data_IF_834200119169
#
_entry.id   IF_834200119169
#
_cell.length_a   1.000
_cell.length_b   1.000
_cell.length_c   1.000
_cell.angle_alpha   90.00
_cell.angle_beta   90.00
_cell.angle_gamma   90.00
#
_symmetry.space_group_name_H-M   'P 1'
#
loop_
_entity.id
_entity.type
_entity.pdbx_description
1 polymer ?
#
# COMPACT_ATOMS: atom_id res chain seq x y z
N UNK A 1 -10.69 -21.95 14.20
CA UNK A 1 -10.14 -20.97 15.00
C UNK A 1 -8.38 -21.82 15.06
N UNK A 2 -7.49 -21.23 14.52
CA UNK A 2 -6.30 -21.06 13.94
C UNK A 2 -5.35 -20.22 14.70
N UNK A 3 -4.58 -20.61 15.89
CA UNK A 3 -3.64 -19.90 16.16
C UNK A 3 -2.08 -19.91 15.52
N UNK A 4 -2.00 -18.36 14.75
CA UNK A 4 -0.67 -18.64 14.22
C UNK A 4 0.46 -17.64 14.84
N UNK A 5 1.11 -18.12 15.70
CA UNK A 5 2.05 -18.31 16.63
C UNK A 5 3.54 -17.88 16.17
N UNK A 6 3.89 -17.82 14.87
CA UNK A 6 5.00 -17.08 14.36
C UNK A 6 4.63 -15.84 13.70
N UNK A 7 3.69 -15.38 13.80
CA UNK A 7 3.63 -14.04 13.03
C UNK A 7 4.20 -12.64 13.60
N UNK A 8 4.42 -11.51 13.42
CA UNK A 8 4.71 -10.42 13.87
C UNK A 8 3.95 -10.01 15.31
N UNK A 9 2.96 -10.15 14.88
CA UNK A 9 1.59 -10.19 15.76
C UNK A 9 0.89 -11.49 15.85
N UNK A 10 0.35 -11.74 17.26
CA UNK A 10 -0.24 -12.89 17.08
C UNK A 10 -1.78 -12.74 16.33
N UNK A 11 -1.88 -13.32 15.54
CA UNK A 11 -2.82 -13.76 14.37
C UNK A 11 -3.52 -15.43 15.06
N UNK A 12 -5.18 -14.71 15.23
CA UNK A 12 -6.66 -16.16 15.40
C UNK A 12 -6.90 -15.62 14.01
N UNK A 13 -7.10 -16.48 13.36
CA UNK A 13 -8.41 -16.97 11.92
C UNK A 13 -9.14 -17.39 12.69
N UNK A 14 -10.20 -16.43 12.30
CA UNK A 14 -11.53 -16.67 12.68
C UNK A 14 -12.08 -17.65 10.98
N UNK A 15 -12.94 -18.37 10.35
CA UNK A 15 -13.84 -18.89 10.08
C UNK A 15 -14.82 -18.51 10.10
N UNK A 16 -15.66 -17.96 9.26
CA UNK A 16 -17.16 -18.40 9.58
C UNK A 16 -17.48 -19.12 8.37
N UNK A 17 -17.84 -20.30 8.74
CA UNK A 17 -18.47 -21.20 7.83
C UNK A 17 -19.88 -21.18 7.62
N UNK A 18 -20.55 -20.29 7.89
CA UNK A 18 -22.08 -19.87 7.57
C UNK A 18 -22.01 -18.78 6.35
N UNK A 19 -20.95 -18.05 6.06
CA UNK A 19 -20.80 -16.59 5.14
C UNK A 19 -19.92 -17.11 4.43
N UNK A 20 -19.07 -18.08 4.90
CA UNK A 20 -17.47 -18.40 3.93
C UNK A 20 -16.82 -17.03 3.79
N UNK A 21 -16.61 -16.51 5.19
CA UNK A 21 -15.80 -15.34 5.84
C UNK A 21 -14.54 -15.77 6.58
N UNK A 22 -13.76 -15.41 5.81
CA UNK A 22 -12.16 -15.48 6.82
C UNK A 22 -11.81 -14.20 7.14
N UNK A 23 -11.53 -14.32 8.66
CA UNK A 23 -11.31 -12.80 9.40
C UNK A 23 -10.15 -13.30 10.49
N UNK A 24 -8.81 -11.92 10.39
CA UNK A 24 -7.99 -12.48 11.36
C UNK A 24 -8.48 -11.25 12.23
N UNK A 25 -8.13 -11.64 13.56
CA UNK A 25 -7.91 -11.08 14.70
C UNK A 25 -6.97 -11.04 15.12
N UNK A 26 -6.32 -9.62 15.72
CA UNK A 26 -4.98 -9.31 16.00
C UNK A 26 -5.60 -8.43 17.62
N UNK A 27 -4.72 -8.93 18.53
CA UNK A 27 -5.17 -7.84 20.03
C UNK A 27 -4.23 -6.91 20.21
N UNK A 28 -5.04 -5.81 20.69
CA UNK A 28 -4.03 -4.08 20.89
C UNK A 28 -3.30 -3.53 19.88
N UNK A 29 -3.76 -3.69 18.48
CA UNK A 29 -3.12 -3.18 17.40
C UNK A 29 -3.65 -1.55 16.84
N UNK A 30 -3.72 -0.57 17.75
CA UNK A 30 -4.37 0.57 17.14
C UNK A 30 -3.48 1.25 15.87
N UNK A 31 -2.58 0.93 15.98
CA UNK A 31 -1.67 1.14 14.42
C UNK A 31 -2.64 0.48 13.14
N UNK A 32 -3.24 -0.55 13.08
CA UNK A 32 -3.65 -1.55 12.51
C UNK A 32 -5.33 -0.28 12.21
N UNK A 33 -6.27 -0.08 12.88
CA UNK A 33 -7.02 0.67 13.22
C UNK A 33 -6.38 1.96 12.29
N UNK A 34 -5.73 3.06 12.30
CA UNK A 34 -4.94 4.13 12.34
C UNK A 34 -5.21 3.85 10.90
N UNK A 35 -3.98 2.50 10.04
CA UNK A 35 -3.62 2.41 8.99
C UNK A 35 -5.01 2.10 7.98
N UNK A 36 -6.32 1.42 8.74
CA UNK A 36 -7.24 1.22 8.05
C UNK A 36 -7.84 2.51 7.60
N UNK A 37 -8.09 3.23 8.26
CA UNK A 37 -8.82 4.37 8.20
C UNK A 37 -8.15 5.57 7.32
N UNK A 38 -6.77 5.29 7.27
CA UNK A 38 -5.92 5.99 6.59
C UNK A 38 -5.93 5.47 4.47
N UNK A 39 -5.89 4.45 4.39
CA UNK A 39 -6.54 3.33 3.64
C UNK A 39 -7.67 3.70 2.80
N UNK A 40 -8.59 3.67 3.69
CA UNK A 40 -10.33 4.15 3.45
C UNK A 40 -9.94 5.93 2.82
N UNK A 41 -9.22 6.45 4.01
CA UNK A 41 -9.01 7.98 3.26
C UNK A 41 -8.55 8.47 2.01
N UNK A 42 -7.17 7.27 1.61
CA UNK A 42 -6.76 7.34 0.49
C UNK A 42 -7.86 7.11 -0.80
N UNK A 43 -8.45 5.66 -0.67
CA UNK A 43 -9.48 4.81 -1.41
C UNK A 43 -10.71 6.28 -1.84
N UNK A 44 -11.05 7.40 -0.81
CA UNK A 44 -12.36 8.31 -1.47
C UNK A 44 -11.80 9.13 -1.79
N UNK A 45 -10.23 9.85 -1.96
CA UNK A 45 -9.84 10.91 -2.19
C UNK A 45 -10.00 11.17 -3.78
N UNK A 46 -9.68 10.05 -4.28
CA UNK A 46 -9.48 10.16 -6.13
C UNK A 46 -10.48 8.67 -6.40
N UNK A 47 -11.35 8.64 -7.39
CA UNK A 47 -12.77 7.92 -7.84
C UNK A 47 -11.29 6.71 -8.73
N UNK A 48 -10.41 7.40 -9.08
CA UNK A 48 -9.16 6.20 -9.99
C UNK A 48 -8.39 5.54 -9.01
N UNK A 49 -8.39 5.77 -7.48
CA UNK A 49 -7.61 5.04 -6.45
C UNK A 49 -7.87 3.70 -6.42
N UNK A 50 -8.98 3.13 -5.82
CA UNK A 50 -9.75 2.14 -5.35
C UNK A 50 -9.54 0.71 -6.69
N UNK A 51 -10.37 1.58 -7.95
CA UNK A 51 -9.84 0.47 -9.67
C UNK A 51 -8.36 0.06 -9.57
N UNK A 52 -7.29 1.15 -9.37
CA UNK A 52 -5.85 1.39 -9.86
C UNK A 52 -5.28 -0.05 -8.43
N UNK A 53 -5.93 0.49 -7.49
CA UNK A 53 -5.43 -0.64 -6.46
C UNK A 53 -5.75 -2.19 -6.84
N UNK A 54 -7.09 -2.29 -7.28
CA UNK A 54 -7.82 -3.51 -7.52
C UNK A 54 -6.91 -4.12 -8.68
N UNK A 55 -6.61 -3.50 -9.78
CA UNK A 55 -5.73 -3.82 -10.73
C UNK A 55 -4.48 -4.54 -10.51
N UNK A 56 -3.75 -3.51 -9.89
CA UNK A 56 -2.46 -3.83 -8.95
C UNK A 56 -2.39 -4.89 -8.44
N UNK A 57 -3.45 -5.42 -7.42
CA UNK A 57 -3.47 -6.46 -6.81
C UNK A 57 -3.89 -7.68 -6.94
N UNK A 58 -4.66 -7.63 -8.54
CA UNK A 58 -5.02 -8.61 -9.17
C UNK A 58 -3.68 -9.54 -10.07
N UNK A 59 -2.99 -8.31 -10.57
CA UNK A 59 -1.72 -8.76 -11.06
C UNK A 59 -0.73 -9.26 -10.65
N UNK A 60 -0.57 -8.75 -9.32
CA UNK A 60 0.71 -8.88 -8.50
C UNK A 60 0.31 -10.46 -8.08
N UNK A 61 -1.07 -11.15 -7.78
CA UNK A 61 -1.16 -11.94 -7.43
C UNK A 61 -0.95 -13.25 -8.44
N UNK A 62 -1.24 -12.85 -10.02
CA UNK A 62 -1.26 -13.69 -11.05
C UNK A 62 0.09 -13.14 -11.22
N UNK A 63 0.91 -12.56 -10.88
CA UNK A 63 2.54 -12.72 -11.26
C UNK A 63 3.42 -13.38 -10.35
N UNK A 64 2.86 -14.06 -9.14
CA UNK A 64 2.97 -14.59 -7.95
C UNK A 64 4.03 -13.97 -6.90
N UNK A 65 4.11 -12.74 -7.19
CA UNK A 65 4.90 -11.35 -6.42
C UNK A 65 4.47 -10.80 -4.77
N UNK A 66 3.19 -11.37 -4.53
CA UNK A 66 2.46 -11.55 -3.33
C UNK A 66 2.30 -13.07 -2.42
N UNK A 67 2.84 -13.10 -1.30
CA UNK A 67 2.72 -13.60 -0.23
C UNK A 67 4.13 -13.69 0.85
N UNK A 68 3.71 -12.85 2.20
CA UNK A 68 4.60 -12.60 3.22
C UNK A 68 5.39 -13.58 3.57
N UNK A 69 4.70 -14.70 3.45
CA UNK A 69 4.90 -15.91 4.41
C UNK A 69 6.08 -16.62 2.93
N UNK A 70 6.02 -16.03 1.76
CA UNK A 70 7.24 -16.51 0.61
C UNK A 70 8.32 -15.53 0.32
N UNK A 71 8.66 -14.94 0.98
CA UNK A 71 9.82 -13.58 1.01
C UNK A 71 8.91 -12.52 0.71
N UNK A 72 7.59 -12.08 -0.28
CA UNK A 72 7.52 -11.45 -1.00
C UNK A 72 6.64 -10.14 -0.27
N UNK A 73 6.06 -9.56 -1.18
CA UNK A 73 5.21 -8.51 -0.54
C UNK A 73 3.90 -8.72 -0.18
N UNK A 74 3.19 -7.79 0.64
CA UNK A 74 2.00 -8.30 1.58
C UNK A 74 1.48 -7.20 0.75
N UNK A 75 -0.04 -7.64 0.84
CA UNK A 75 -1.62 -6.78 0.51
C UNK A 75 -1.48 -5.29 0.68
N UNK A 76 -0.63 -5.10 2.06
CA UNK A 76 -0.49 -3.89 2.34
C UNK A 76 0.83 -2.93 2.06
N UNK A 77 1.71 -3.21 1.65
CA UNK A 77 3.27 -3.03 0.75
C UNK A 77 2.51 -2.41 -0.27
N UNK A 78 2.10 -3.53 -1.16
CA UNK A 78 1.20 -2.83 -2.70
C UNK A 78 0.44 -2.14 -2.55
N UNK A 79 -0.52 -1.57 -1.64
CA UNK A 79 -1.56 -0.23 -1.81
C UNK A 79 -0.75 0.77 -1.06
N UNK A 80 0.35 0.75 -0.24
CA UNK A 80 1.81 2.28 0.16
C UNK A 80 2.32 2.34 -1.28
N UNK A 81 3.04 1.44 -2.38
CA UNK A 81 3.34 1.42 -3.45
C UNK A 81 2.04 1.95 -4.52
N UNK A 82 1.13 2.11 -4.51
CA UNK A 82 0.15 2.52 -5.40
C UNK A 82 -0.07 4.16 -5.12
N UNK A 83 -0.28 4.32 -3.11
CA UNK A 83 -0.23 5.80 -3.17
C UNK A 83 0.99 6.54 -3.38
N UNK A 84 2.00 5.97 -2.81
CA UNK A 84 3.13 6.39 -2.80
C UNK A 84 3.35 7.11 -4.35
N UNK A 85 3.49 6.08 -5.98
CA UNK A 85 3.55 6.66 -7.02
C UNK A 85 2.31 7.84 -7.74
N UNK A 86 1.26 7.63 -6.47
CA UNK A 86 0.06 8.50 -6.89
C UNK A 86 0.52 10.10 -6.23
N UNK A 87 1.35 9.81 -4.98
CA UNK A 87 1.85 11.25 -4.67
C UNK A 87 3.00 11.49 -5.32
N UNK A 88 3.97 10.96 -6.20
CA UNK A 88 5.21 11.06 -6.55
C UNK A 88 5.96 11.13 -7.80
N UNK A 89 4.85 9.93 -7.94
CA UNK A 89 5.41 9.31 -9.29
C UNK A 89 4.64 10.45 -10.61
N UNK A 90 3.49 10.74 -10.34
CA UNK A 90 2.68 11.66 -10.79
C UNK A 90 2.92 13.18 -11.18
N UNK A 91 3.12 13.65 -12.35
CA UNK A 91 2.98 14.54 -12.26
C UNK A 91 2.02 15.83 -12.77
N UNK A 92 0.48 16.63 -12.27
CA UNK A 92 0.74 16.50 -11.14
C UNK A 92 0.55 15.19 -10.58
N UNK A 93 0.82 15.44 -9.49
CA UNK A 93 0.50 14.66 -8.37
C UNK A 93 -1.21 14.30 -7.96
N UNK A 94 -1.74 13.11 -7.72
CA UNK A 94 -3.02 12.38 -7.90
C UNK A 94 -3.80 12.73 -6.50
N UNK A 95 -2.64 12.20 -5.66
CA UNK A 95 -2.47 12.31 -3.76
C UNK A 95 -1.97 13.29 -3.24
N UNK A 96 -2.44 14.08 -2.09
CA UNK A 96 -1.53 14.47 -1.44
C UNK A 96 -1.32 13.93 0.11
N UNK A 97 -0.36 14.00 0.18
CA UNK A 97 -0.47 13.18 1.80
C UNK A 97 -1.12 14.36 2.78
N UNK A 98 -1.66 13.04 3.59
CA UNK A 98 -3.24 13.40 4.61
C UNK A 98 -2.35 13.74 5.73
N UNK A 99 -1.36 12.73 6.01
CA UNK A 99 -0.63 13.28 7.29
C UNK A 99 0.53 14.30 7.38
N UNK A 100 0.43 15.42 5.88
CA UNK A 100 0.97 16.45 6.45
C UNK A 100 -0.16 17.57 6.24
N UNK A 101 -1.30 17.17 5.93
CA UNK A 101 -2.22 18.25 6.24
C UNK A 101 -2.59 18.36 7.94
N UNK A 102 -2.61 19.42 8.80
CA UNK A 102 -2.28 19.93 9.60
C UNK A 102 -4.15 19.62 10.63
N UNK A 103 -4.95 19.49 9.71
CA UNK A 103 -6.61 18.96 9.59
C UNK A 103 -6.87 17.74 10.06
N UNK A 104 -5.34 16.88 9.45
CA UNK A 104 -5.62 15.47 9.76
C UNK A 104 -4.93 15.23 10.83
N UNK A 105 -4.24 15.41 11.49
CA UNK A 105 -3.36 14.84 12.49
C UNK A 105 -3.96 14.75 13.83
N UNK A 106 -5.45 15.36 14.33
CA UNK A 106 -6.23 14.48 15.46
C UNK A 106 -6.58 13.51 14.98
N UNK A 107 -6.22 12.54 13.81
CA UNK A 107 -6.55 11.44 13.69
C UNK A 107 -5.69 10.12 13.93
N UNK A 108 -4.40 10.48 14.30
CA UNK A 108 -3.87 9.52 14.48
C UNK A 108 -2.81 9.73 16.09
N UNK A 109 -3.74 10.04 16.86
CA UNK A 109 -3.20 9.92 18.25
C UNK A 109 -3.38 8.52 18.92
N UNK A 110 -2.77 8.14 19.79
CA UNK A 110 -3.37 7.03 20.65
C UNK A 110 -4.91 7.48 21.61
N UNK A 111 -4.99 8.40 22.06
CA UNK A 111 -6.23 8.75 22.45
C UNK A 111 -7.35 8.86 21.60
N UNK A 112 -7.21 9.08 20.28
CA UNK A 112 -8.12 8.89 19.13
C UNK A 112 -8.56 7.28 18.25
N UNK A 113 -7.45 6.13 18.70
CA UNK A 113 -7.96 4.95 18.85
C UNK A 113 -9.50 4.53 18.96
N UNK A 114 -10.19 4.88 19.75
CA UNK A 114 -11.54 4.28 19.83
C UNK A 114 -12.15 5.63 18.58
N UNK A 115 -12.70 6.84 18.69
CA UNK A 115 -13.15 7.59 17.88
C UNK A 115 -13.00 7.35 16.45
N UNK A 116 -11.13 6.82 15.88
CA UNK A 116 -10.92 6.28 14.50
C UNK A 116 -11.60 4.99 14.29
N UNK A 117 -12.03 4.16 15.48
CA UNK A 117 -12.78 2.72 15.05
C UNK A 117 -14.61 3.40 14.60
N UNK A 118 -14.98 3.97 15.77
CA UNK A 118 -16.21 4.76 15.24
C UNK A 118 -16.50 5.34 13.90
N UNK A 119 -15.25 5.96 13.93
CA UNK A 119 -15.52 6.69 12.68
C UNK A 119 -15.32 5.73 10.94
N UNK A 120 -14.59 4.37 11.24
CA UNK A 120 -14.90 3.22 10.52
C UNK A 120 -16.11 2.74 10.20
N UNK A 121 -16.36 2.69 11.52
CA UNK A 121 -17.70 1.65 11.44
C UNK A 121 -19.17 2.56 10.93
N UNK A 122 -18.76 3.85 11.75
CA UNK A 122 -19.60 4.69 10.48
C UNK A 122 -19.85 4.94 9.23
N UNK A 123 -19.09 4.61 8.37
CA UNK A 123 -18.30 5.41 7.29
C UNK A 123 -18.06 6.55 7.11
N UNK A 124 -17.47 7.44 7.98
CA UNK A 124 -17.16 8.90 8.56
C UNK A 124 -16.21 9.24 7.55
N UNK A 125 -16.44 10.17 7.02
CA UNK A 125 -15.28 10.90 5.57
C UNK A 125 -14.65 12.41 6.00
N UNK A 126 -14.27 12.39 6.43
CA UNK A 126 -13.20 13.86 6.86
C UNK A 126 -13.40 14.79 5.77
N UNK A 127 -13.98 16.25 6.30
CA UNK A 127 -13.57 17.48 4.96
C UNK A 127 -12.49 17.36 4.20
N UNK A 128 -11.43 17.53 4.81
CA UNK A 128 -10.16 17.19 3.64
C UNK A 128 -10.29 16.09 2.72
N UNK A 129 -10.80 15.09 2.88
CA UNK A 129 -10.78 14.32 1.93
C UNK A 129 -11.58 14.55 0.93
N UNK A 130 -13.54 14.57 1.29
CA UNK A 130 -14.32 14.78 1.15
C UNK A 130 -14.55 16.31 -0.31
N UNK A 131 -13.78 17.33 0.08
CA UNK A 131 -13.77 18.26 -0.63
C UNK A 131 -12.03 18.45 -1.63
N UNK A 132 -11.59 16.95 -1.37
CA UNK A 132 -10.23 17.32 -2.06
C UNK A 132 -10.94 16.87 -3.68
N UNK A 133 -9.72 17.47 -4.59
CA UNK A 133 -9.97 17.45 -5.81
C UNK A 133 -8.13 17.40 -6.72
N UNK A 134 -8.18 15.96 -7.19
CA UNK A 134 -6.89 16.07 -7.99
C UNK A 134 -6.85 16.87 -9.37
N UNK A 135 -5.58 17.32 -9.32
CA UNK A 135 -5.10 18.14 -10.49
C UNK A 135 -4.64 17.68 -11.46
N UNK A 136 -4.58 16.56 -11.41
CA UNK A 136 -4.24 15.56 -12.63
C UNK A 136 -5.50 14.70 -13.58
N UNK A 137 -5.65 14.93 -14.84
CA UNK A 137 -6.15 14.60 -15.62
C UNK A 137 -6.02 12.76 -16.15
N UNK A 138 -4.91 12.21 -15.97
CA UNK A 138 -4.14 11.28 -16.12
C UNK A 138 -5.79 10.35 -15.91
N UNK A 139 -5.98 9.42 -17.36
CA UNK A 139 -6.52 8.03 -17.23
C UNK A 139 -6.56 7.11 -15.92
N UNK A 140 -7.18 6.18 -15.78
CA UNK A 140 -6.86 4.96 -15.03
C UNK A 140 -5.83 3.97 -15.75
N UNK A 141 -5.72 3.95 -17.00
CA UNK A 141 -4.79 3.37 -18.02
C UNK A 141 -3.38 3.66 -17.94
N UNK A 142 -3.48 5.45 -17.86
CA UNK A 142 -2.17 5.81 -17.66
C UNK A 142 -1.26 5.62 -16.71
N UNK A 143 -2.19 5.84 -15.66
CA UNK A 143 -2.05 5.67 -14.15
C UNK A 143 -1.38 4.18 -14.00
N UNK A 144 -1.68 3.66 -14.31
CA UNK A 144 -1.25 2.14 -14.66
C UNK A 144 0.04 1.75 -15.08
N UNK A 145 0.19 2.21 -16.76
CA UNK A 145 1.15 2.18 -17.32
C UNK A 145 2.19 2.49 -16.48
N UNK A 146 1.97 4.07 -16.23
CA UNK A 146 2.79 5.01 -15.48
C UNK A 146 3.65 3.99 -14.05
N UNK A 147 2.36 3.75 -13.44
CA UNK A 147 3.13 2.85 -12.38
C UNK A 147 4.06 1.68 -12.15
N UNK A 148 3.98 1.03 -13.58
CA UNK A 148 4.63 0.20 -14.47
C UNK A 148 6.23 0.64 -14.44
N UNK A 149 6.03 1.80 -15.30
CA UNK A 149 7.14 2.91 -15.56
C UNK A 149 8.47 3.01 -14.47
N UNK A 150 7.27 3.66 -13.62
CA UNK A 150 7.58 4.19 -12.43
C UNK A 150 8.56 3.52 -11.57
N UNK A 151 8.16 1.89 -11.09
CA UNK A 151 8.84 1.36 -10.48
C UNK A 151 10.25 0.22 -11.51
N UNK A 152 9.90 0.01 -12.66
CA UNK A 152 10.63 -0.56 -13.23
C UNK A 152 12.29 0.09 -13.54
N UNK A 153 12.11 1.57 -13.31
CA UNK A 153 13.34 2.35 -13.11
C UNK A 153 13.81 2.52 -11.93
N UNK A 154 12.88 2.78 -10.60
CA UNK A 154 13.38 2.61 -9.74
C UNK A 154 14.31 2.48 -8.89
N UNK A 155 14.77 3.24 -7.92
CA UNK A 155 15.93 3.21 -7.10
C UNK A 155 15.74 2.56 -5.53
N UNK A 156 15.27 1.01 -5.47
CA UNK A 156 14.82 0.51 -4.12
C UNK A 156 15.62 0.63 -3.16
N UNK A 157 17.04 1.17 -3.37
CA UNK A 157 17.83 1.80 -2.00
C UNK A 157 16.81 2.91 -1.59
N UNK A 158 16.47 3.62 -1.68
CA UNK A 158 15.79 4.70 -1.49
C UNK A 158 14.11 4.05 -0.05
N UNK A 159 14.42 4.68 1.12
CA UNK A 159 12.89 4.28 2.11
C UNK A 159 11.69 5.21 1.06
N UNK A 160 10.74 4.62 0.91
CA UNK A 160 9.56 5.47 0.16
C UNK A 160 8.56 6.07 1.25
N UNK A 161 7.99 6.86 1.30
CA UNK A 161 7.37 7.51 2.60
C UNK A 161 5.55 7.53 2.13
N UNK A 162 4.60 7.29 2.40
CA UNK A 162 3.29 7.55 2.41
C UNK A 162 3.01 8.74 3.10
N UNK A 163 3.87 9.07 4.38
CA UNK A 163 3.42 10.02 5.08
C UNK A 163 3.81 11.55 4.79
N UNK A 164 4.82 11.50 3.88
CA UNK A 164 6.06 12.64 3.90
C UNK A 164 5.81 12.79 2.27
N UNK A 165 4.82 11.85 1.46
CA UNK A 165 4.43 12.07 -0.18
C UNK A 165 6.00 12.34 -0.56
N UNK A 166 7.31 11.39 -0.18
CA UNK A 166 8.38 11.15 -0.43
C UNK A 166 9.27 10.14 0.09
N UNK A 167 10.51 10.44 0.41
CA UNK A 167 11.64 9.77 0.68
C UNK A 167 12.38 9.95 1.88
N UNK A 168 12.85 9.32 2.71
CA UNK A 168 12.93 8.90 3.76
C UNK A 168 14.63 8.68 3.99
N UNK A 169 15.69 9.28 4.55
CA UNK A 169 16.79 8.73 4.71
C UNK A 169 16.73 7.43 5.32
N UNK A 170 17.91 6.58 4.89
CA UNK A 170 18.07 5.12 5.60
C UNK A 170 18.49 5.16 7.00
N UNK A 171 17.61 4.56 7.91
CA UNK A 171 17.92 4.58 9.41
C UNK A 171 18.58 3.74 9.53
N UNK A 172 19.90 4.04 10.37
CA UNK A 172 20.70 3.14 10.90
C UNK A 172 20.71 1.54 11.56
N UNK A 173 19.74 1.02 10.62
CA UNK A 173 19.51 -0.72 11.78
C UNK A 173 19.40 -1.35 10.55
N UNK A 174 19.57 -2.80 11.20
CA UNK A 174 19.18 -4.24 10.25
C UNK A 174 17.77 -4.52 9.92
N UNK A 175 16.38 -3.63 10.53
CA UNK A 175 15.03 -3.84 9.91
C UNK A 175 15.16 -3.06 8.79
N UNK A 176 16.02 -1.93 8.39
CA UNK A 176 16.09 -1.06 7.31
C UNK A 176 16.83 -1.63 6.42
N UNK A 177 18.29 -1.66 6.40
CA UNK A 177 19.20 -2.35 5.74
C UNK A 177 19.49 -3.60 5.36
N UNK A 178 18.77 -4.82 5.92
CA UNK A 178 18.93 -5.85 5.79
C UNK A 178 17.71 -6.45 4.40
N UNK A 179 16.56 -5.90 4.43
CA UNK A 179 15.38 -5.49 3.41
C UNK A 179 15.80 -5.27 2.04
N UNK A 180 15.49 -5.71 0.89
CA UNK A 180 15.91 -5.35 -0.52
C UNK A 180 14.51 -3.99 -0.81
N UNK A 181 13.62 -3.87 0.08
CA UNK A 181 12.61 -2.92 0.05
C UNK A 181 12.26 -2.08 1.00
N UNK A 182 12.12 -1.30 1.08
CA UNK A 182 11.98 -0.60 2.22
C UNK A 182 10.86 0.55 1.95
N UNK A 183 9.79 0.11 2.68
CA UNK A 183 8.38 1.14 2.28
C UNK A 183 8.55 1.08 3.80
N UNK A 184 8.25 2.60 4.87
CA UNK A 184 7.59 3.29 5.96
C UNK A 184 6.01 2.90 6.02
N UNK A 185 5.79 2.33 6.67
CA UNK A 185 4.23 1.94 7.32
C UNK A 185 4.01 3.41 8.01
N UNK A 186 3.08 4.25 7.73
CA UNK A 186 2.64 5.39 7.69
C UNK A 186 2.13 5.94 9.66
N UNK A 187 2.15 4.88 10.04
CA UNK A 187 1.84 4.66 11.58
C UNK A 187 2.88 4.34 12.58
N UNK A 188 3.48 2.87 12.47
CA UNK A 188 4.44 2.38 12.84
C UNK A 188 5.82 2.89 13.29
N UNK A 189 6.30 3.48 12.04
CA UNK A 189 7.54 3.77 11.40
C UNK A 189 8.45 3.07 11.06
N UNK A 190 8.08 1.75 11.08
CA UNK A 190 8.77 0.80 10.33
C UNK A 190 8.88 0.40 9.13
N UNK A 191 9.63 -1.01 8.60
CA UNK A 191 9.05 -1.53 7.30
C UNK A 191 8.56 -2.48 6.94
N UNK A 192 7.10 -2.35 6.15
CA UNK A 192 6.27 -3.32 6.15
C UNK A 192 6.75 -4.01 5.23
N UNK A 193 7.80 -4.05 4.41
CA UNK A 193 8.42 -4.83 3.65
C UNK A 193 9.40 -5.81 4.23
N UNK A 194 9.84 -5.65 5.20
CA UNK A 194 10.18 -6.71 5.98
C UNK A 194 10.87 -8.35 5.73
N UNK A 195 9.38 -8.64 4.81
CA UNK A 195 10.00 -10.33 4.14
C UNK A 195 10.57 -10.17 3.13
N UNK A 196 11.09 -9.34 2.48
CA UNK A 196 11.33 -8.62 1.39
C UNK A 196 12.95 -8.60 1.63
N UNK A 197 13.74 -9.84 2.36
CA UNK A 197 15.39 -9.85 2.56
C UNK A 197 15.81 -10.98 1.80
N UNK A 198 15.67 -11.84 0.93
CA UNK A 198 16.48 -12.58 -0.08
C UNK A 198 16.19 -11.70 -1.05
N UNK A 199 17.76 -11.85 -2.30
CA UNK A 199 18.09 -11.75 -3.63
C UNK A 199 16.82 -12.30 -4.49
N UNK A 200 16.75 -13.42 -4.50
CA UNK A 200 16.16 -14.15 -5.51
C UNK A 200 14.53 -13.05 -5.37
N UNK A 201 13.85 -13.63 -4.57
CA UNK A 201 12.38 -13.00 -4.55
C UNK A 201 11.93 -11.43 -5.11
N UNK A 202 13.47 -10.75 -4.13
CA UNK A 202 13.38 -9.41 -5.04
C UNK A 202 14.12 -9.21 -6.42
N UNK A 203 14.71 -10.19 -7.16
CA UNK A 203 14.72 -10.07 -9.05
C UNK A 203 13.49 -10.32 -9.20
N UNK A 204 12.69 -11.30 -8.40
CA UNK A 204 11.43 -11.83 -9.39
C UNK A 204 10.24 -10.63 -9.55
N UNK A 205 10.29 -9.81 -8.27
CA UNK A 205 9.73 -8.76 -8.15
C UNK A 205 9.72 -7.64 -9.49
N UNK A 206 11.18 -7.58 -9.41
CA UNK A 206 11.78 -6.72 -10.02
C UNK A 206 11.38 -6.85 -11.67
N UNK A 207 11.89 -8.33 -11.89
CA UNK A 207 11.30 -8.89 -13.71
C UNK A 207 10.02 -8.91 -13.69
N UNK A 208 9.18 -8.83 -12.37
CA UNK A 208 7.59 -8.95 -13.06
C UNK A 208 7.02 -7.49 -13.17
N UNK A 209 7.67 -6.80 -12.38
CA UNK A 209 7.05 -5.35 -13.02
C UNK A 209 7.37 -4.81 -14.50
N UNK A 210 9.20 -4.94 -14.88
CA UNK A 210 9.94 -4.65 -15.97
C UNK A 210 8.94 -5.57 -17.41
N UNK A 211 8.59 -6.73 -17.07
CA UNK A 211 7.51 -7.95 -18.07
C UNK A 211 6.11 -7.10 -18.04
N UNK A 212 5.63 -6.29 -16.77
CA UNK A 212 4.51 -5.79 -16.76
C UNK A 212 4.58 -4.59 -18.18
N UNK A 213 5.64 -3.61 -17.60
CA UNK A 213 5.55 -2.37 -18.25
C UNK A 213 6.05 -2.35 -19.78
N UNK A 214 6.87 -3.24 -20.20
CA UNK A 214 7.43 -3.88 -21.68
C UNK A 214 5.66 -4.20 -22.60
N UNK A 215 4.52 -4.80 -21.59
CA UNK A 215 3.50 -5.78 -22.05
C UNK A 215 2.21 -4.38 -22.56
N UNK A 216 2.54 -3.49 -21.46
CA UNK A 216 1.16 -2.05 -21.41
C UNK A 216 1.99 -1.22 -22.25
N UNK A 217 3.21 -0.98 -22.46
CA UNK A 217 4.05 0.20 -23.53
C UNK A 217 4.10 0.52 -25.03
N UNK A 218 3.19 -0.97 -25.19
CA UNK A 218 2.67 -1.17 -26.84
C UNK A 218 1.46 -0.71 -26.78
N UNK A 219 0.94 -0.39 -28.27
CA UNK A 219 0.37 0.06 -28.83
C UNK A 219 -0.95 -1.24 -29.09
N UNK A 220 -1.65 -0.63 -28.44
CA UNK A 220 -3.34 -1.34 -28.64
C UNK A 220 -2.99 -2.36 -27.26
N UNK A 221 -2.22 -2.26 -26.07
CA UNK A 221 -2.10 -2.93 -25.41
C UNK A 221 -3.42 -2.93 -24.57
N UNK A 222 -3.94 -4.44 -23.85
CA UNK A 222 -4.92 -4.67 -22.96
C UNK A 222 -4.78 -5.06 -21.12
N UNK A 223 -5.47 -4.94 -20.70
CA UNK A 223 -5.13 -5.43 -19.03
C UNK A 223 -4.77 -6.78 -19.27
N UNK A 224 -5.26 -7.56 -19.81
CA UNK A 224 -5.09 -8.66 -19.66
C UNK A 224 -3.75 -9.41 -20.32
N UNK A 225 -3.07 -8.63 -21.38
CA UNK A 225 -1.37 -8.59 -21.60
C UNK A 225 -0.69 -9.49 -20.22
N UNK A 226 -1.10 -8.07 -18.91
CA UNK A 226 -0.33 -8.86 -17.64
C UNK A 226 -1.04 -9.87 -16.82
N UNK A 227 -2.29 -9.93 -16.71
CA UNK A 227 -3.14 -11.01 -16.18
C UNK A 227 -2.38 -12.33 -15.93
#
# INVERSE_FOLDING_TARGET
MQLVSGAVVPIVILQDRSRDLEGDISYENTNTVFNTFLMRCYGELDSRVKPLVIVIKAWAQSARITNARDHKLSGFALVLLVIHYLQVGCSPPVLPSLQQDPQFHGFFSESSALKVAEHLENEYTPPPVSLYSSRSSASIGELLVGFFRYYSSFNWARVLSVRTAGFLPLPYNKKWRNPEIRIEDPTDRTNVARSVYRLYPFQEIKVAIERAYNRLDRIGAELNDIM
#
